data_IF_939236122855
#
_entry.id   IF_939236122855
#
_cell.length_a   1.000
_cell.length_b   1.000
_cell.length_c   1.000
_cell.angle_alpha   90.00
_cell.angle_beta   90.00
_cell.angle_gamma   90.00
#
_symmetry.space_group_name_H-M   'P 1'
#
loop_
_entity.id
_entity.type
_entity.pdbx_description
1 polymer ?
#
# COMPACT_ATOMS: atom_id res chain seq x y z
N UNK A 1 -5.49 -26.90 17.38
CA UNK A 1 -6.71 -25.86 18.05
C UNK A 1 -8.09 -26.78 16.92
N UNK A 2 -8.89 -27.06 17.57
CA UNK A 2 -9.81 -28.04 17.04
C UNK A 2 -11.39 -27.58 17.32
N UNK A 3 -12.14 -27.53 16.00
CA UNK A 3 -13.31 -26.65 16.27
C UNK A 3 -13.68 -26.02 17.02
N UNK A 4 -12.99 -25.13 16.70
CA UNK A 4 -12.91 -23.59 17.44
C UNK A 4 -14.15 -22.49 17.19
N UNK A 5 -14.81 -22.30 16.16
CA UNK A 5 -16.33 -22.03 15.66
C UNK A 5 -16.55 -22.91 14.70
N UNK A 6 -16.85 -24.26 15.33
CA UNK A 6 -17.79 -25.43 15.00
C UNK A 6 -19.17 -24.78 15.24
N UNK A 7 -19.92 -25.41 14.61
CA UNK A 7 -21.66 -24.36 14.74
C UNK A 7 -22.16 -22.96 14.78
N UNK A 8 -21.01 -22.45 14.70
CA UNK A 8 -21.27 -20.83 14.72
C UNK A 8 -21.76 -20.39 13.73
N UNK A 9 -23.63 -20.04 13.74
CA UNK A 9 -24.73 -19.67 12.17
C UNK A 9 -24.19 -18.75 12.03
N UNK A 10 -23.60 -17.33 13.04
CA UNK A 10 -23.48 -16.29 12.77
C UNK A 10 -22.28 -15.48 13.46
N UNK A 11 -21.29 -16.54 13.07
CA UNK A 11 -19.86 -16.11 13.26
C UNK A 11 -19.37 -14.84 11.95
N UNK A 12 -18.99 -14.05 12.33
CA UNK A 12 -18.53 -12.72 11.49
C UNK A 12 -17.32 -12.13 12.01
N UNK A 13 -16.24 -12.09 12.66
CA UNK A 13 -15.18 -11.34 13.26
C UNK A 13 -14.18 -11.74 12.77
N UNK A 14 -13.54 -10.87 12.84
CA UNK A 14 -12.21 -10.56 12.13
C UNK A 14 -11.22 -11.18 12.93
N UNK A 15 -9.99 -12.06 12.11
CA UNK A 15 -8.44 -12.90 12.63
C UNK A 15 -7.64 -12.54 12.02
N UNK A 16 -7.05 -11.60 11.36
CA UNK A 16 -5.79 -11.05 11.03
C UNK A 16 -4.99 -11.01 12.15
N UNK A 17 -5.15 -11.17 12.83
CA UNK A 17 -3.72 -11.29 13.92
C UNK A 17 -3.66 -12.66 14.41
N UNK A 18 -4.55 -13.55 13.91
CA UNK A 18 -4.22 -14.94 14.20
C UNK A 18 -3.41 -15.85 13.62
N UNK A 19 -2.99 -15.01 12.03
CA UNK A 19 -1.40 -15.35 10.90
C UNK A 19 -0.56 -15.94 11.72
N UNK A 20 -0.07 -15.32 12.81
CA UNK A 20 1.88 -15.64 13.26
C UNK A 20 1.29 -17.04 14.16
N UNK A 21 0.38 -17.64 14.95
CA UNK A 21 0.04 -18.61 15.77
C UNK A 21 -0.39 -20.15 15.11
N UNK A 22 -0.47 -19.92 14.03
CA UNK A 22 -1.12 -21.14 13.40
C UNK A 22 0.16 -21.48 12.57
N UNK A 23 0.05 -22.62 13.39
CA UNK A 23 1.08 -23.81 12.77
C UNK A 23 0.83 -24.38 11.66
N UNK A 24 1.01 -24.36 10.64
CA UNK A 24 1.15 -24.87 9.30
C UNK A 24 0.79 -26.56 9.52
N UNK A 25 1.46 -27.31 10.26
CA UNK A 25 1.78 -28.73 10.92
C UNK A 25 0.66 -29.07 11.86
N UNK A 26 -0.26 -28.35 12.26
CA UNK A 26 -1.09 -28.59 13.09
C UNK A 26 -2.34 -27.84 12.03
N UNK A 27 -2.80 -29.46 12.03
CA UNK A 27 -4.32 -29.34 10.79
C UNK A 27 -5.26 -28.70 11.61
N UNK A 28 -6.04 -27.97 10.86
CA UNK A 28 -6.80 -26.88 11.22
C UNK A 28 -8.29 -27.27 11.01
N UNK A 29 -8.25 -28.62 10.42
CA UNK A 29 -9.17 -28.87 8.77
C UNK A 29 -10.74 -28.69 9.82
N UNK A 30 -10.93 -29.17 10.94
CA UNK A 30 -12.25 -28.97 11.79
C UNK A 30 -12.92 -27.55 12.32
N UNK A 31 -12.08 -26.60 12.34
CA UNK A 31 -12.20 -25.36 12.84
C UNK A 31 -13.53 -24.28 12.60
N UNK A 32 -13.98 -24.85 11.25
CA UNK A 32 -15.05 -24.00 10.83
C UNK A 32 -16.19 -24.76 10.34
N UNK A 33 -16.30 -26.45 10.70
CA UNK A 33 -17.50 -27.28 10.80
C UNK A 33 -18.49 -27.11 11.19
N UNK A 34 -19.29 -26.62 10.12
CA UNK A 34 -20.84 -26.64 11.09
C UNK A 34 -21.46 -24.91 10.97
N UNK A 35 -20.01 -24.06 10.30
CA UNK A 35 -20.41 -22.93 10.77
C UNK A 35 -21.07 -22.19 9.03
N UNK A 36 -21.32 -21.18 9.25
CA UNK A 36 -22.29 -20.32 8.29
C UNK A 36 -21.34 -19.95 7.02
N UNK A 37 -19.94 -20.40 7.18
CA UNK A 37 -18.69 -19.85 5.99
C UNK A 37 -18.79 -20.66 4.92
N UNK A 38 -19.03 -19.96 4.10
CA UNK A 38 -18.58 -20.59 2.78
C UNK A 38 -17.85 -21.22 1.86
N UNK A 39 -16.58 -21.20 2.69
CA UNK A 39 -15.57 -22.28 2.11
C UNK A 39 -15.00 -22.56 3.56
N UNK A 40 -15.04 -23.98 4.05
CA UNK A 40 -14.83 -24.30 4.90
C UNK A 40 -13.43 -25.67 4.44
N UNK A 41 -12.62 -26.07 3.46
CA UNK A 41 -12.56 -27.06 2.93
C UNK A 41 -10.45 -26.71 3.05
N UNK A 42 -9.96 -25.38 2.95
CA UNK A 42 -8.57 -24.86 2.76
C UNK A 42 -8.00 -24.35 3.77
N UNK A 43 -7.42 -24.52 4.81
CA UNK A 43 -7.08 -23.48 5.98
C UNK A 43 -5.07 -22.85 5.13
N UNK A 44 -4.66 -23.83 3.95
CA UNK A 44 -3.91 -23.21 3.14
C UNK A 44 -3.34 -21.85 2.58
N UNK A 45 -4.42 -21.38 2.04
CA UNK A 45 -4.80 -20.46 1.27
C UNK A 45 -3.80 -19.02 2.00
N UNK A 46 -3.16 -18.21 1.38
CA UNK A 46 -2.16 -17.31 2.45
C UNK A 46 -3.29 -16.48 2.92
N UNK A 47 -4.73 -16.28 1.63
CA UNK A 47 -5.72 -15.67 1.55
C UNK A 47 -7.14 -16.11 2.64
N UNK A 48 -7.05 -16.61 3.88
CA UNK A 48 -8.21 -17.21 4.92
C UNK A 48 -8.47 -18.76 4.84
N UNK A 49 -9.39 -19.38 5.59
CA UNK A 49 -10.92 -19.08 5.07
C UNK A 49 -12.28 -17.82 5.80
N UNK A 50 -12.36 -17.27 5.26
CA UNK A 50 -13.02 -17.05 4.29
C UNK A 50 -14.81 -16.82 5.04
N UNK A 51 -14.81 -15.48 5.57
CA UNK A 51 -16.00 -15.12 5.61
C UNK A 51 -15.48 -13.34 6.04
N UNK A 52 -15.84 -12.58 5.13
CA UNK A 52 -15.57 -11.31 4.83
C UNK A 52 -14.32 -10.39 5.70
N UNK A 53 -12.85 -10.41 5.02
CA UNK A 53 -12.29 -9.50 4.85
C UNK A 53 -13.09 -8.36 4.05
N UNK A 54 -12.78 -6.92 4.64
CA UNK A 54 -13.14 -5.93 3.84
C UNK A 54 -12.50 -4.60 4.83
N UNK A 55 -11.19 -5.07 5.47
CA UNK A 55 -10.39 -4.01 6.02
C UNK A 55 -9.56 -4.39 7.33
N UNK A 56 -8.47 -5.33 6.49
CA UNK A 56 -7.03 -5.50 7.55
C UNK A 56 -6.15 -4.55 6.62
N UNK A 57 -6.14 -3.18 6.19
CA UNK A 57 -5.20 -2.69 6.00
C UNK A 57 -4.50 -2.02 7.04
N UNK A 58 -2.81 -2.24 7.10
CA UNK A 58 -1.70 -1.18 7.34
C UNK A 58 -2.12 -0.15 7.47
N UNK A 59 -3.04 1.01 8.78
CA UNK A 59 -2.85 2.13 8.14
C UNK A 59 -1.41 3.04 8.44
N UNK A 60 -1.09 3.88 7.83
CA UNK A 60 0.20 4.59 7.56
C UNK A 60 -0.21 5.84 8.59
N UNK A 61 0.15 6.66 9.38
CA UNK A 61 -0.05 7.26 9.70
C UNK A 61 1.53 8.72 10.10
N UNK A 62 2.86 8.31 9.39
CA UNK A 62 3.51 9.17 9.18
C UNK A 62 4.46 8.89 7.98
N UNK A 63 5.05 10.17 7.38
CA UNK A 63 6.00 9.50 6.31
C UNK A 63 7.16 8.68 6.11
N UNK A 64 7.41 8.30 7.73
CA UNK A 64 8.85 7.44 7.86
C UNK A 64 8.27 6.03 7.86
N UNK A 65 6.98 5.46 8.64
CA UNK A 65 6.56 4.47 8.31
C UNK A 65 6.08 4.09 7.04
N UNK A 66 5.67 4.79 6.39
CA UNK A 66 5.51 4.70 5.12
C UNK A 66 6.55 4.39 3.74
N UNK A 67 7.64 5.24 4.26
CA UNK A 67 8.90 5.20 3.39
C UNK A 67 9.57 3.40 3.94
N UNK A 68 9.35 3.13 4.68
CA UNK A 68 10.26 1.93 5.38
C UNK A 68 9.57 1.01 4.74
N UNK A 69 8.17 1.13 4.87
CA UNK A 69 7.32 0.08 4.00
C UNK A 69 8.10 -0.19 2.63
N UNK A 70 7.76 1.17 1.75
CA UNK A 70 7.95 0.85 0.29
C UNK A 70 9.51 0.53 -0.07
N UNK A 71 10.21 0.47 0.94
CA UNK A 71 11.89 0.18 0.79
C UNK A 71 11.66 -1.51 1.46
N UNK A 72 10.82 -2.03 1.93
CA UNK A 72 10.64 -3.15 2.23
C UNK A 72 10.28 -3.58 0.99
N UNK A 73 8.99 -3.01 0.39
CA UNK A 73 8.23 -3.58 -0.17
C UNK A 73 9.20 -3.86 -1.87
N UNK A 74 9.65 -2.89 -2.40
CA UNK A 74 10.37 -2.94 -3.46
C UNK A 74 11.73 -3.51 -3.14
N UNK A 75 12.20 -3.73 -2.61
CA UNK A 75 13.62 -4.16 -1.67
C UNK A 75 12.93 -6.48 -1.60
N UNK A 76 12.06 -6.39 -1.94
CA UNK A 76 11.85 -7.88 -1.94
C UNK A 76 11.07 -8.54 -3.77
N UNK A 77 11.25 -7.15 -4.39
CA UNK A 77 10.48 -7.20 -5.73
C UNK A 77 9.24 -7.50 -5.81
N UNK A 78 8.17 -7.39 -4.79
CA UNK A 78 6.70 -7.56 -4.27
C UNK A 78 5.84 -7.30 -5.45
N UNK A 79 6.38 -5.96 -6.58
CA UNK A 79 5.59 -6.06 -7.78
C UNK A 79 5.59 -7.53 -8.38
N UNK A 80 6.87 -8.21 -8.64
CA UNK A 80 7.14 -9.35 -9.45
C UNK A 80 6.79 -10.51 -8.56
N UNK A 81 6.88 -10.41 -7.30
CA UNK A 81 6.79 -11.34 -5.69
C UNK A 81 5.70 -12.07 -5.51
N UNK A 82 4.55 -12.55 -5.55
CA UNK A 82 3.32 -12.24 -5.21
C UNK A 82 3.45 -12.92 -3.71
N UNK A 83 4.32 -13.55 -3.07
CA UNK A 83 4.56 -14.46 -2.17
C UNK A 83 5.64 -13.31 -0.73
N UNK A 84 5.75 -12.12 -1.83
CA UNK A 84 6.85 -11.18 -0.61
C UNK A 84 5.74 -11.22 0.76
N UNK A 85 6.69 -10.99 1.67
CA UNK A 85 6.45 -10.70 2.94
C UNK A 85 5.17 -9.27 3.21
N UNK A 86 6.08 -8.19 2.18
CA UNK A 86 5.74 -7.05 2.71
C UNK A 86 3.97 -6.91 2.31
N UNK A 87 3.64 -7.75 1.15
CA UNK A 87 2.48 -7.95 1.30
C UNK A 87 1.41 -8.00 2.10
N UNK A 88 2.43 -9.36 2.70
CA UNK A 88 0.72 -9.84 4.28
C UNK A 88 1.27 -8.68 5.57
N UNK A 89 2.55 -7.93 5.11
CA UNK A 89 2.61 -6.82 6.35
C UNK A 89 1.96 -5.59 6.53
N UNK A 90 1.44 -5.28 5.20
CA UNK A 90 0.97 -3.88 4.43
C UNK A 90 -0.81 -4.23 4.20
N UNK A 91 -1.03 -5.08 3.82
CA UNK A 91 -2.58 -5.14 3.20
C UNK A 91 -2.70 -5.06 1.62
N UNK A 92 -1.58 -5.57 1.24
CA UNK A 92 -1.52 -6.35 0.09
C UNK A 92 -0.21 -5.14 -1.16
N UNK A 93 -1.09 -5.13 -1.94
CA UNK A 93 -0.42 -4.31 -3.05
C UNK A 93 -0.13 -3.11 -3.18
N UNK A 94 0.95 -2.25 -2.64
CA UNK A 94 1.00 -0.69 -2.19
C UNK A 94 0.67 -0.20 -2.95
N UNK A 95 -0.20 -0.22 -3.83
CA UNK A 95 -1.55 0.85 -4.12
C UNK A 95 -2.75 0.75 -3.13
N UNK A 96 -2.69 -0.09 -2.54
CA UNK A 96 -4.22 -0.34 -1.89
C UNK A 96 -3.76 0.08 -0.46
N UNK A 97 -2.80 0.39 -0.18
CA UNK A 97 -2.49 0.89 1.45
C UNK A 97 -3.62 2.03 1.94
N UNK A 98 -3.66 1.65 2.79
CA UNK A 98 -3.95 3.15 4.17
C UNK A 98 -3.43 4.03 4.32
N UNK A 99 -2.82 5.15 3.48
CA UNK A 99 -2.37 6.02 3.54
C UNK A 99 -3.49 7.72 3.88
N UNK A 100 -4.18 7.42 4.10
CA UNK A 100 -5.37 8.94 4.66
C UNK A 100 -4.97 9.46 5.71
N UNK A 101 -3.95 8.95 6.09
CA UNK A 101 -3.64 9.33 7.85
C UNK A 101 -2.23 10.44 7.69
N UNK A 102 -1.85 10.01 6.32
CA UNK A 102 -0.45 10.42 5.80
C UNK A 102 0.05 12.03 5.62
N UNK A 103 0.65 13.26 5.69
CA UNK A 103 0.22 13.95 5.85
C UNK A 103 1.41 14.71 5.24
N UNK A 104 2.77 13.85 5.05
CA UNK A 104 4.04 14.43 4.32
C UNK A 104 4.51 13.03 3.61
N UNK A 105 4.16 13.00 1.89
CA UNK A 105 4.90 12.33 1.44
C UNK A 105 5.76 12.49 0.38
N UNK A 106 6.35 13.39 1.22
CA UNK A 106 7.84 13.54 0.24
C UNK A 106 8.72 12.44 0.37
N UNK A 107 9.82 12.39 -0.88
CA UNK A 107 10.72 11.68 -1.07
C UNK A 107 10.30 10.10 -0.98
N UNK A 108 9.13 9.43 -1.02
CA UNK A 108 8.65 8.09 -0.93
C UNK A 108 9.70 6.86 -1.98
N UNK A 109 9.58 7.22 -3.52
CA UNK A 109 9.64 7.11 -4.66
C UNK A 109 11.17 7.55 -5.29
N UNK A 110 11.90 7.82 -4.02
CA UNK A 110 13.70 8.42 -4.86
C UNK A 110 14.51 7.23 -5.53
N UNK A 111 14.80 7.53 -5.89
CA UNK A 111 16.23 7.13 -7.02
C UNK A 111 17.44 8.21 -7.05
N UNK A 112 17.33 9.14 -6.14
CA UNK A 112 18.77 9.84 -6.33
C UNK A 112 19.60 9.43 -5.63
N UNK A 113 20.89 10.35 -6.16
CA UNK A 113 22.45 9.92 -5.21
C UNK A 113 22.26 10.17 -3.58
N UNK A 114 21.16 11.01 -2.87
CA UNK A 114 21.39 11.31 -1.52
C UNK A 114 20.49 10.41 -0.57
N UNK A 115 19.70 9.89 -0.81
CA UNK A 115 18.82 8.67 -0.10
C UNK A 115 17.95 7.80 -0.72
N UNK A 116 18.54 6.64 -1.83
CA UNK A 116 17.73 6.19 -3.30
C UNK A 116 16.78 5.07 -2.05
N UNK A 117 15.31 4.79 -2.61
CA UNK A 117 15.09 3.34 -2.62
C UNK A 117 15.36 2.33 -3.96
N UNK A 118 16.19 0.97 -3.49
CA UNK A 118 16.20 0.24 -4.35
C UNK A 118 14.80 -0.28 -4.88
N UNK A 119 15.06 -0.30 -6.43
CA UNK A 119 14.00 -0.25 -7.17
C UNK A 119 12.93 0.86 -7.80
N UNK A 120 13.11 1.60 -6.70
CA UNK A 120 12.51 2.89 -7.01
C UNK A 120 12.32 3.40 -8.71
N UNK A 121 13.52 3.48 -9.10
CA UNK A 121 13.95 3.70 -10.87
C UNK A 121 13.37 2.66 -11.47
N UNK A 122 12.63 1.45 -11.74
CA UNK A 122 11.78 0.73 -12.21
C UNK A 122 10.56 0.49 -11.36
N UNK A 123 9.72 1.52 -10.55
CA UNK A 123 8.28 1.52 -9.54
C UNK A 123 7.63 2.17 -10.80
N UNK A 124 6.66 1.40 -11.17
CA UNK A 124 5.29 1.54 -12.13
C UNK A 124 3.87 1.03 -11.64
N UNK A 125 4.55 0.90 -10.40
CA UNK A 125 2.69 0.16 -10.10
C UNK A 125 1.03 1.27 -9.81
N UNK A 126 0.52 1.30 -10.15
CA UNK A 126 -0.69 2.13 -9.57
C UNK A 126 -1.27 2.21 -8.09
N UNK A 127 -1.01 3.68 -7.62
CA UNK A 127 -1.47 4.04 -6.56
C UNK A 127 -2.85 4.79 -5.79
N UNK A 128 -3.76 3.94 -5.68
CA UNK A 128 -5.10 4.13 -5.68
C UNK A 128 -5.21 4.48 -4.21
N UNK A 129 -4.32 5.76 -3.67
CA UNK A 129 -4.24 6.19 -2.39
C UNK A 129 -5.16 7.61 -2.18
N UNK A 130 -5.79 7.56 -1.09
CA UNK A 130 -6.58 8.73 -0.40
C UNK A 130 -5.24 9.67 0.28
N UNK A 131 -4.79 10.39 -0.47
CA UNK A 131 -4.06 11.90 -0.41
C UNK A 131 -4.71 13.24 0.56
N UNK A 132 -6.26 12.95 0.52
CA UNK A 132 -6.62 14.30 1.29
C UNK A 132 -6.21 14.67 2.27
N UNK A 133 -5.04 14.48 2.97
CA UNK A 133 -4.56 14.81 4.00
C UNK A 133 -3.08 15.42 3.77
N UNK A 134 -2.46 15.25 2.93
CA UNK A 134 -1.43 15.67 2.25
C UNK A 134 -1.16 16.86 2.13
N UNK A 135 -0.03 17.60 2.74
CA UNK A 135 0.38 18.89 2.63
C UNK A 135 1.55 18.69 1.96
N UNK A 136 2.72 18.07 2.16
CA UNK A 136 3.86 18.05 1.42
C UNK A 136 3.74 16.29 0.63
N UNK A 137 4.52 17.02 -0.97
CA UNK A 137 4.84 15.64 -1.98
C UNK A 137 6.31 16.12 -2.63
N UNK A 138 7.22 16.89 -1.33
CA UNK A 138 8.65 17.38 -1.96
C UNK A 138 9.24 15.59 -2.24
N UNK A 139 9.63 16.20 -4.14
CA UNK A 139 10.58 14.81 -4.58
C UNK A 139 9.96 13.24 -4.37
N UNK A 140 8.78 13.19 -4.24
CA UNK A 140 8.33 11.89 -4.29
C UNK A 140 8.32 11.05 -5.42
N UNK A 141 8.40 11.27 -6.72
CA UNK A 141 8.72 10.48 -7.37
C UNK A 141 9.97 11.28 -8.28
N UNK A 142 11.07 11.41 -7.22
CA UNK A 142 12.30 12.39 -8.18
C UNK A 142 13.30 10.98 -8.51
N UNK A 143 13.68 10.66 -9.69
CA UNK A 143 14.28 9.77 -10.58
C UNK A 143 13.49 8.73 -10.80
N UNK A 144 12.45 8.19 -10.48
CA UNK A 144 11.68 7.46 -10.41
C UNK A 144 11.48 7.34 -11.84
N UNK A 145 12.64 6.67 -12.76
CA UNK A 145 12.49 6.54 -14.16
C UNK A 145 11.32 5.95 -15.56
N UNK A 146 11.42 5.00 -14.14
CA UNK A 146 9.86 4.41 -15.13
C UNK A 146 8.37 5.44 -14.73
N UNK A 147 8.45 5.16 -13.75
CA UNK A 147 6.76 5.66 -13.13
C UNK A 147 6.23 6.89 -14.03
N UNK A 148 4.90 5.76 -14.59
CA UNK A 148 4.10 6.67 -15.72
C UNK A 148 2.46 6.22 -15.36
N UNK A 149 2.19 5.90 -14.40
CA UNK A 149 0.68 5.82 -13.52
C UNK A 149 0.17 7.25 -13.53
N UNK A 150 -1.58 6.87 -13.73
CA UNK A 150 -2.25 8.04 -13.60
C UNK A 150 -2.67 8.44 -12.67
N UNK A 151 -2.55 9.70 -11.85
CA UNK A 151 -2.30 9.63 -10.21
C UNK A 151 -4.25 10.52 -9.85
N UNK A 152 -5.12 10.07 -10.93
CA UNK A 152 -6.33 11.02 -10.86
C UNK A 152 -6.73 10.57 -9.09
N UNK A 153 -6.82 9.67 -8.69
CA UNK A 153 -7.16 10.11 -7.14
C UNK A 153 -6.46 10.92 -6.11
N UNK A 154 -5.24 11.22 -6.22
CA UNK A 154 -4.37 11.82 -5.66
C UNK A 154 -5.22 13.56 -5.12
N UNK A 155 -5.88 14.16 -4.17
CA UNK A 155 -6.31 15.27 -3.69
C UNK A 155 -5.09 15.99 -3.19
N UNK A 156 -4.64 16.80 -4.18
CA UNK A 156 -3.68 18.34 -3.68
C UNK A 156 -4.27 19.18 -3.21
N UNK A 157 -5.40 19.64 -3.01
CA UNK A 157 -5.85 20.66 -2.42
C UNK A 157 -5.42 21.66 -1.12
N UNK A 158 -5.00 20.18 0.24
CA UNK A 158 -3.57 21.20 0.75
C UNK A 158 -2.46 20.78 0.71
N UNK A 159 -1.71 20.62 -0.21
CA UNK A 159 -0.73 20.48 -0.81
C UNK A 159 -0.15 21.64 -1.13
N UNK A 160 0.52 22.48 -0.03
CA UNK A 160 1.79 23.97 -0.11
C UNK A 160 3.11 23.32 -0.73
N UNK A 161 3.78 22.30 -0.89
CA UNK A 161 4.73 22.17 -1.08
C UNK A 161 4.94 20.46 -2.13
N UNK A 162 5.41 20.79 -3.99
CA UNK A 162 5.49 19.57 -4.60
C UNK A 162 6.97 20.10 -5.61
N UNK A 163 7.98 20.55 -4.35
CA UNK A 163 8.77 20.47 -5.33
C UNK A 163 9.65 19.78 -5.81
N UNK A 164 10.06 19.72 -7.44
CA UNK A 164 10.51 18.54 -7.67
C UNK A 164 10.03 17.27 -7.73
N UNK A 165 8.61 16.91 -7.40
CA UNK A 165 7.58 15.53 -7.16
C UNK A 165 7.93 14.88 -8.27
N UNK A 166 8.48 15.08 -9.51
CA UNK A 166 8.72 14.22 -10.87
C UNK A 166 9.85 14.44 -11.66
N UNK A 167 11.18 15.26 -10.84
CA UNK A 167 12.26 15.51 -11.42
C UNK A 167 13.10 14.67 -11.32
N UNK A 168 13.29 13.96 -13.13
CA UNK A 168 13.89 12.79 -13.20
C UNK A 168 12.93 11.70 -13.30
N UNK A 169 11.73 11.65 -13.44
CA UNK A 169 10.67 10.83 -13.54
C UNK A 169 10.27 10.82 -15.27
N UNK A 170 11.39 10.13 -16.28
CA UNK A 170 11.79 10.05 -17.39
C UNK A 170 10.51 9.95 -18.08
N UNK A 171 10.03 9.02 -17.74
CA UNK A 171 8.37 8.17 -18.50
C UNK A 171 7.52 9.02 -18.08
N UNK A 172 7.65 9.92 -17.20
CA UNK A 172 6.29 10.28 -16.84
C UNK A 172 5.77 11.11 -17.92
N UNK A 173 3.95 10.60 -18.36
CA UNK A 173 3.70 11.60 -19.35
C UNK A 173 1.73 11.39 -18.98
N UNK A 174 1.28 12.36 -17.74
CA UNK A 174 0.08 11.58 -17.88
C UNK A 174 -0.48 13.11 -17.22
N UNK A 175 -1.53 13.16 -17.10
CA UNK A 175 -2.77 14.50 -17.13
C UNK A 175 -2.85 14.70 -15.76
N UNK A 176 -2.24 16.17 -14.96
CA UNK A 176 -2.18 16.59 -14.04
C UNK A 176 -3.28 17.55 -13.90
N UNK A 177 -4.34 17.56 -15.01
CA UNK A 177 -5.77 18.98 -15.01
C UNK A 177 -6.28 18.77 -13.53
N UNK A 178 -6.36 17.64 -12.60
CA UNK A 178 -6.88 17.52 -11.24
C UNK A 178 -6.08 18.09 -10.05
N UNK A 179 -4.53 18.18 -10.26
CA UNK A 179 -4.13 18.61 -9.50
C UNK A 179 -4.18 19.96 -9.15
N UNK A 180 -4.70 20.39 -7.76
CA UNK A 180 -4.91 21.83 -7.22
C UNK A 180 -3.13 22.39 -6.69
N UNK A 181 -3.23 23.42 -8.00
CA UNK A 181 -2.05 24.03 -7.24
C UNK A 181 -1.98 25.33 -6.61
N UNK A 182 -3.61 26.01 -6.05
CA UNK A 182 -3.88 27.19 -5.41
C UNK A 182 -2.71 27.39 -4.05
N UNK A 183 -2.83 26.42 -3.38
CA UNK A 183 -1.56 26.50 -2.05
C UNK A 183 -0.16 26.53 -2.30
N UNK A 184 0.36 26.32 -3.36
CA UNK A 184 1.80 25.68 -4.06
C UNK A 184 2.53 27.41 -4.01
N UNK A 185 3.54 27.62 -3.27
CA UNK A 185 4.10 28.80 -3.30
C UNK A 185 4.81 28.83 -4.65
N UNK A 186 5.38 28.27 -5.30
CA UNK A 186 6.01 28.01 -6.64
C UNK A 186 5.67 26.88 -7.77
N UNK A 187 4.90 27.38 -8.83
CA UNK A 187 4.35 26.06 -9.76
C UNK A 187 5.59 26.06 -10.83
N UNK A 188 6.60 26.78 -10.68
CA UNK A 188 7.39 26.56 -11.40
C UNK A 188 8.63 25.34 -11.84
N UNK A 189 8.81 24.45 -10.82
CA UNK A 189 9.54 23.22 -10.51
C UNK A 189 8.27 22.23 -10.42
N UNK A 190 7.32 22.92 -11.36
CA UNK A 190 6.50 21.01 -11.78
C UNK A 190 6.48 20.92 -13.09
N UNK A 191 6.25 22.12 -13.99
CA UNK A 191 6.23 21.94 -15.62
C UNK A 191 8.20 22.33 -15.83
N UNK A 192 8.25 21.76 -16.25
CA UNK A 192 9.68 21.86 -17.66
C UNK A 192 8.88 22.85 -18.87
#
# INVERSE_FOLDING_TARGET
>A
MDRMFDGATAFDQDLCHFGDNFNQYKIVYNMFVGSGCANKSDPTSETGPWCAVTNCLYRFTINTELRDAIKEYLGQDCPSDLNCQARSNYGGAIGEWDVSSVDDFSRLFVDDSDDPIDGAATFNEPLNWDTGSATMMLYMFKDAAAFNQPLSTFDTSKVNNMFGMFSGAAAFNRDLTAFDTSEVEDVSVLLC
#
